data_IF_383660133517
#
_entry.id   IF_383660133517
#
_cell.length_a   1.000
_cell.length_b   1.000
_cell.length_c   1.000
_cell.angle_alpha   90.00
_cell.angle_beta   90.00
_cell.angle_gamma   90.00
#
_symmetry.space_group_name_H-M   'P 1'
#
loop_
_entity.id
_entity.type
_entity.pdbx_description
1 polymer ?
#
# COMPACT_ATOMS: atom_id res chain seq x y z
N UNK A 1 -18.86 0.49 17.90
CA UNK A 1 -17.55 -0.58 17.81
C UNK A 1 -16.33 -0.52 18.13
N UNK A 2 -15.55 0.69 18.01
CA UNK A 2 -14.03 1.33 18.37
C UNK A 2 -14.23 1.46 20.13
N UNK A 3 -15.13 1.91 20.80
CA UNK A 3 -14.99 1.65 22.04
C UNK A 3 -14.94 0.53 23.08
N UNK A 4 -15.75 -0.58 22.41
CA UNK A 4 -15.50 -1.83 22.63
C UNK A 4 -14.23 -2.66 22.33
N UNK A 5 -13.11 -2.16 21.68
CA UNK A 5 -12.20 -2.81 21.12
C UNK A 5 -11.00 -2.44 22.20
N UNK A 6 -11.62 -0.67 22.54
CA UNK A 6 -10.07 -0.20 23.27
C UNK A 6 -9.90 -0.03 24.39
N UNK A 7 -11.41 -0.62 25.04
CA UNK A 7 -11.88 -0.52 26.74
C UNK A 7 -12.58 -1.71 27.08
N UNK A 8 -12.81 -2.55 26.02
CA UNK A 8 -13.62 -4.28 26.54
C UNK A 8 -12.94 -4.95 27.36
N UNK A 9 -14.00 -5.72 27.81
CA UNK A 9 -12.77 -7.00 28.95
C UNK A 9 -12.57 -7.76 27.97
N UNK A 10 -11.40 -8.34 28.30
CA UNK A 10 -10.70 -9.94 27.38
C UNK A 10 -11.78 -10.22 26.64
N UNK A 11 -12.82 -10.86 27.10
CA UNK A 11 -13.44 -12.03 26.35
C UNK A 11 -14.72 -11.23 25.53
N UNK A 12 -14.90 -10.04 25.99
CA UNK A 12 -15.64 -9.43 25.03
C UNK A 12 -14.87 -9.11 23.68
N UNK A 13 -13.37 -8.73 23.58
CA UNK A 13 -12.37 -8.43 22.81
C UNK A 13 -12.46 -10.04 22.08
N UNK A 14 -12.37 -11.21 22.81
CA UNK A 14 -12.59 -12.11 22.10
C UNK A 14 -13.89 -12.77 21.19
N UNK A 15 -14.69 -12.32 21.80
CA UNK A 15 -15.74 -12.67 21.17
C UNK A 15 -15.89 -11.63 19.81
N UNK A 16 -15.57 -10.66 19.85
CA UNK A 16 -15.19 -9.34 18.60
C UNK A 16 -14.69 -10.14 17.87
N UNK A 17 -13.65 -10.24 17.98
CA UNK A 17 -12.48 -10.58 17.04
C UNK A 17 -13.10 -12.13 16.57
N UNK A 18 -13.72 -13.16 17.06
CA UNK A 18 -14.47 -14.13 16.47
C UNK A 18 -15.17 -13.67 15.73
N UNK A 19 -16.05 -13.02 15.89
CA UNK A 19 -16.82 -12.15 14.46
C UNK A 19 -16.29 -11.48 13.29
N UNK A 20 -15.46 -10.42 13.89
CA UNK A 20 -14.21 -10.41 12.63
C UNK A 20 -13.55 -10.88 11.54
N UNK A 21 -13.11 -12.20 12.62
CA UNK A 21 -12.48 -13.17 11.41
C UNK A 21 -13.12 -14.28 10.62
N UNK A 22 -14.48 -13.96 11.18
CA UNK A 22 -15.12 -15.07 10.43
C UNK A 22 -16.34 -14.46 8.84
N UNK A 23 -15.58 -12.86 9.19
CA UNK A 23 -16.58 -12.17 8.47
C UNK A 23 -15.73 -11.20 7.64
N UNK A 24 -14.25 -11.11 7.63
CA UNK A 24 -12.97 -10.44 7.42
C UNK A 24 -13.10 -10.07 5.40
N UNK A 25 -13.83 -10.81 4.85
CA UNK A 25 -13.88 -10.81 3.63
C UNK A 25 -15.23 -9.94 2.96
N UNK A 26 -16.14 -9.85 3.78
CA UNK A 26 -17.45 -8.89 3.74
C UNK A 26 -17.11 -7.65 3.97
N UNK A 27 -16.40 -7.33 5.39
CA UNK A 27 -15.77 -6.26 6.07
C UNK A 27 -14.74 -5.81 6.01
N UNK A 28 -13.66 -6.35 4.82
CA UNK A 28 -12.79 -5.51 3.75
C UNK A 28 -13.16 -4.98 2.86
N UNK A 29 -14.51 -5.57 1.89
CA UNK A 29 -14.76 -5.20 1.06
C UNK A 29 -15.56 -3.90 1.53
N UNK A 30 -16.36 -3.61 2.56
CA UNK A 30 -16.79 -2.32 2.93
C UNK A 30 -15.82 -1.21 3.36
N UNK A 31 -16.14 -0.23 2.43
CA UNK A 31 -14.95 0.94 2.92
C UNK A 31 -15.24 1.72 4.61
N UNK A 32 -15.88 1.49 5.44
CA UNK A 32 -16.39 1.90 6.69
C UNK A 32 -16.13 0.74 7.94
N UNK A 33 -15.93 -0.98 7.36
CA UNK A 33 -16.13 -1.98 8.41
C UNK A 33 -13.99 -2.30 8.04
N UNK A 34 -13.92 -1.60 6.78
CA UNK A 34 -12.20 -1.69 7.21
C UNK A 34 -11.56 -1.06 7.87
N UNK A 35 -12.10 0.19 8.54
CA UNK A 35 -11.67 1.38 9.83
C UNK A 35 -11.96 0.46 10.89
N UNK A 36 -12.98 -0.65 10.79
CA UNK A 36 -12.94 -1.60 12.36
C UNK A 36 -12.11 -2.25 12.19
N UNK A 37 -12.04 -3.12 10.81
CA UNK A 37 -10.44 -4.03 11.28
C UNK A 37 -8.96 -3.17 11.34
N UNK A 38 -8.81 -2.23 10.64
CA UNK A 38 -8.14 -0.98 11.23
C UNK A 38 -8.09 -1.14 13.06
N UNK A 39 -8.67 -0.64 13.23
CA UNK A 39 -8.85 -0.35 14.50
C UNK A 39 -8.57 -1.95 15.50
N UNK A 40 -8.78 -3.05 15.30
CA UNK A 40 -8.62 -4.22 15.53
C UNK A 40 -7.52 -4.74 15.67
N UNK A 41 -6.84 -4.25 14.51
CA UNK A 41 -5.34 -4.54 13.96
C UNK A 41 -4.31 -3.59 15.42
N UNK A 42 -4.88 -2.23 15.39
CA UNK A 42 -4.18 -1.78 16.36
C UNK A 42 -3.96 -1.77 17.83
N UNK A 43 -5.52 -2.59 18.17
CA UNK A 43 -6.09 -2.60 19.69
C UNK A 43 -5.88 -3.89 19.96
N UNK A 44 -6.40 -5.21 18.96
CA UNK A 44 -6.81 -6.42 19.93
C UNK A 44 -5.27 -7.17 20.68
N UNK A 45 -5.27 -7.77 21.72
CA UNK A 45 -4.12 -8.77 21.79
C UNK A 45 -3.79 -9.49 20.76
N UNK A 46 -1.64 -9.32 20.82
CA UNK A 46 -1.46 -9.38 20.03
C UNK A 46 -1.72 -11.14 18.92
N UNK A 47 -2.27 -12.48 20.00
CA UNK A 47 -2.64 -13.19 19.02
C UNK A 47 -3.79 -13.09 18.21
N UNK A 48 -4.97 -12.09 18.47
CA UNK A 48 -5.45 -12.24 17.50
C UNK A 48 -5.08 -11.11 16.39
N UNK A 49 -4.34 -9.82 16.67
CA UNK A 49 -4.02 -9.26 15.64
C UNK A 49 -3.05 -10.19 14.29
N UNK A 50 -2.24 -11.27 14.79
CA UNK A 50 -1.87 -12.02 13.78
C UNK A 50 -2.60 -12.54 13.38
N UNK A 51 -3.29 -13.46 13.78
CA UNK A 51 -4.69 -14.48 13.20
C UNK A 51 -5.51 -13.51 12.05
N UNK A 52 -5.82 -12.35 12.45
CA UNK A 52 -6.65 -11.35 11.82
C UNK A 52 -5.91 -10.82 10.57
N UNK A 53 -4.74 -10.41 10.76
CA UNK A 53 -3.57 -10.04 10.01
C UNK A 53 -3.55 -10.90 8.60
N UNK A 54 -3.10 -12.22 9.26
CA UNK A 54 -3.05 -13.54 8.00
C UNK A 54 -4.19 -14.14 7.45
N UNK A 55 -5.64 -13.84 7.92
CA UNK A 55 -6.99 -14.38 7.21
C UNK A 55 -7.11 -12.89 6.58
N UNK A 56 -6.97 -11.85 6.27
CA UNK A 56 -6.75 -10.61 5.33
C UNK A 56 -5.82 -11.13 4.29
N UNK A 57 -4.60 -11.55 4.85
CA UNK A 57 -3.50 -11.61 3.78
C UNK A 57 -3.97 -12.50 3.47
N UNK A 58 -4.76 -14.03 3.34
CA UNK A 58 -4.84 -14.98 2.79
C UNK A 58 -6.49 -14.93 1.68
N UNK A 59 -6.79 -13.28 1.91
CA UNK A 59 -8.46 -13.45 0.59
C UNK A 59 -7.93 -12.96 -0.33
N UNK A 60 -7.69 -13.47 -1.48
CA UNK A 60 -7.01 -12.94 -2.82
C UNK A 60 -8.03 -11.33 -2.99
N UNK A 61 -7.48 -11.00 -3.88
CA UNK A 61 -7.71 -9.24 -4.29
C UNK A 61 -8.23 -8.62 -2.91
N UNK A 62 -8.45 -9.30 -1.85
CA UNK A 62 -8.96 -8.12 -0.70
C UNK A 62 -8.33 -6.83 -0.33
N UNK A 63 -7.21 -7.10 0.18
CA UNK A 63 -5.98 -6.08 0.32
C UNK A 63 -6.02 -5.22 -1.03
N UNK A 64 -5.96 -5.55 -2.12
CA UNK A 64 -6.05 -4.75 -3.28
C UNK A 64 -6.98 -3.71 -3.21
N UNK A 65 -8.00 -4.16 -3.11
CA UNK A 65 -9.44 -3.13 -2.60
C UNK A 65 -9.37 -2.24 -1.80
N UNK A 66 -9.19 -2.73 -1.02
CA UNK A 66 -8.75 -2.21 0.38
C UNK A 66 -7.40 -0.87 0.21
N UNK A 67 -6.96 -0.99 -0.26
CA UNK A 67 -5.43 -0.05 -0.39
C UNK A 67 -6.49 0.92 -1.40
N UNK A 68 -7.30 0.90 -2.09
CA UNK A 68 -8.00 1.90 -2.79
C UNK A 68 -9.21 2.96 -1.64
N UNK A 69 -8.94 2.60 -0.57
CA UNK A 69 -9.98 2.81 0.30
C UNK A 69 -9.60 4.23 1.27
N UNK A 70 -10.72 5.17 1.72
CA UNK A 70 -10.29 6.07 2.62
C UNK A 70 -9.50 5.94 3.74
N UNK A 71 -10.13 3.93 4.03
CA UNK A 71 -9.80 3.50 5.81
C UNK A 71 -8.96 2.41 5.66
N UNK A 72 -8.93 1.77 4.01
CA UNK A 72 -8.40 0.41 4.13
C UNK A 72 -6.94 0.51 3.75
N UNK A 73 -6.17 1.52 3.49
CA UNK A 73 -4.90 1.42 3.03
C UNK A 73 -4.18 1.58 3.89
N UNK A 74 -4.13 2.69 5.41
CA UNK A 74 -3.96 2.19 6.65
C UNK A 74 -3.71 0.50 7.17
N UNK A 75 -5.20 -0.24 7.12
CA UNK A 75 -5.63 -1.40 7.47
C UNK A 75 -4.55 -2.62 6.36
N UNK A 76 -4.34 -2.18 5.01
CA UNK A 76 -3.71 -2.94 4.42
C UNK A 76 -1.81 -3.13 4.88
N UNK A 77 -1.18 -1.79 5.56
CA UNK A 77 0.07 -1.58 5.90
C UNK A 77 0.12 -2.85 7.43
N UNK A 78 -1.35 -2.43 7.63
CA UNK A 78 -0.70 -3.37 9.34
C UNK A 78 -1.17 -4.58 9.03
N UNK A 79 -1.90 -5.10 7.77
CA UNK A 79 -1.54 -6.66 7.78
C UNK A 79 -0.74 -7.11 7.04
N UNK A 80 0.23 -6.44 6.40
CA UNK A 80 1.43 -7.02 5.76
C UNK A 80 2.05 -6.74 6.50
N UNK A 81 2.38 -6.18 7.90
CA UNK A 81 3.52 -5.85 9.05
C UNK A 81 3.56 -7.16 10.22
N UNK A 82 2.37 -6.91 10.21
CA UNK A 82 1.84 -7.88 11.08
C UNK A 82 2.06 -9.43 11.08
N UNK A 83 1.34 -9.65 9.55
CA UNK A 83 1.13 -11.30 8.96
C UNK A 83 2.28 -11.57 8.62
N UNK A 84 2.14 -13.12 8.69
CA UNK A 84 3.28 -14.12 9.21
C UNK A 84 3.27 -14.59 7.61
N UNK A 85 4.40 -15.22 7.19
CA UNK A 85 5.21 -16.17 5.83
C UNK A 85 4.25 -16.98 5.85
N UNK A 86 3.27 -17.73 5.18
CA UNK A 86 3.62 -17.20 3.71
C UNK A 86 2.58 -16.06 3.42
N UNK A 87 1.77 -15.92 4.12
CA UNK A 87 0.59 -15.74 3.76
C UNK A 87 1.16 -14.30 3.08
N UNK A 88 1.77 -13.16 4.11
CA UNK A 88 1.94 -11.43 4.16
C UNK A 88 3.15 -11.87 2.46
N UNK A 89 3.53 -12.63 2.29
CA UNK A 89 4.55 -12.48 1.09
C UNK A 89 3.30 -12.83 -0.07
N UNK A 90 2.66 -13.52 -0.18
CA UNK A 90 2.12 -13.40 -1.54
C UNK A 90 1.19 -12.49 -1.43
N UNK A 91 0.52 -11.31 -0.71
CA UNK A 91 -0.37 -10.84 -0.75
C UNK A 91 0.86 -9.50 -1.23
N UNK A 92 2.02 -9.40 -0.96
CA UNK A 92 2.83 -8.57 -1.13
C UNK A 92 3.66 -8.91 -2.86
N UNK A 93 3.27 -10.17 -2.83
CA UNK A 93 3.98 -10.37 -4.27
C UNK A 93 2.00 -10.05 -5.06
N UNK A 94 1.00 -10.16 -4.93
CA UNK A 94 -0.28 -9.64 -5.44
C UNK A 94 0.10 -7.91 -5.48
N UNK A 95 0.01 -7.12 -4.87
CA UNK A 95 0.05 -6.29 -4.74
C UNK A 95 0.98 -5.40 -5.69
N UNK A 96 2.11 -5.74 -5.28
CA UNK A 96 3.50 -5.32 -6.20
C UNK A 96 3.30 -5.95 -8.04
N UNK A 97 2.68 -6.78 -8.22
CA UNK A 97 2.33 -7.35 -10.16
C UNK A 97 1.49 -5.89 -9.93
N UNK A 98 0.64 -5.27 -8.95
CA UNK A 98 -0.35 -4.18 -9.95
C UNK A 98 -0.07 -2.68 -9.26
N UNK A 99 1.50 -2.87 -8.91
CA UNK A 99 1.95 -1.77 -8.33
C UNK A 99 1.51 0.04 -9.27
N UNK A 100 1.85 -0.23 -10.28
CA UNK A 100 1.68 1.00 -11.37
C UNK A 100 -0.10 1.29 -11.14
N UNK A 101 -0.97 0.73 -11.31
CA UNK A 101 -2.52 0.67 -10.61
C UNK A 101 -2.54 0.85 -8.98
N UNK A 102 -1.91 1.17 -8.31
CA UNK A 102 -1.89 1.46 -6.47
C UNK A 102 -1.41 2.63 -6.60
N UNK A 103 -0.14 3.27 -7.46
CA UNK A 103 0.08 4.51 -7.86
C UNK A 103 -0.33 5.59 -8.60
N UNK A 104 -1.64 5.47 -9.31
CA UNK A 104 -2.94 5.95 -9.77
C UNK A 104 -3.81 6.06 -8.93
N UNK A 105 -4.04 5.82 -7.60
CA UNK A 105 -5.26 6.15 -6.98
C UNK A 105 -4.70 6.72 -5.76
N UNK A 106 -5.45 7.57 -4.88
CA UNK A 106 -4.99 8.80 -4.02
C UNK A 106 -4.42 7.92 -2.58
N UNK A 107 -5.28 6.70 -2.36
CA UNK A 107 -4.98 6.25 -1.60
C UNK A 107 -3.91 4.87 -1.50
N UNK A 108 -3.70 4.36 -2.37
CA UNK A 108 -3.11 3.09 -3.25
C UNK A 108 -1.41 4.06 -3.30
N UNK A 109 -1.36 4.95 -3.75
CA UNK A 109 0.00 5.78 -3.45
C UNK A 109 0.74 5.18 -1.96
N UNK A 110 -0.57 5.52 -0.77
CA UNK A 110 0.28 5.26 0.34
C UNK A 110 0.88 3.85 0.72
N UNK A 111 0.12 2.81 0.02
CA UNK A 111 0.30 1.49 0.09
C UNK A 111 1.86 1.44 -0.90
N UNK A 112 1.60 1.51 -2.25
CA UNK A 112 2.97 2.24 -3.21
C UNK A 112 4.33 2.59 -2.39
N UNK A 113 4.20 3.42 -2.07
CA UNK A 113 5.55 3.96 -1.04
C UNK A 113 6.04 3.01 0.09
N UNK A 114 5.10 1.77 1.03
CA UNK A 114 5.99 1.34 1.44
C UNK A 114 6.86 0.04 0.87
N UNK A 115 6.47 0.25 -0.28
CA UNK A 115 7.55 -0.85 -1.60
C UNK A 115 8.50 -0.05 -1.85
N UNK A 116 7.96 1.26 -1.88
CA UNK A 116 9.29 1.95 -2.63
C UNK A 116 10.51 2.61 -1.64
N UNK A 117 10.77 2.63 -0.50
CA UNK A 117 10.87 3.01 1.22
C UNK A 117 11.77 1.60 1.30
N UNK A 118 11.45 0.73 1.38
CA UNK A 118 12.40 -0.55 1.04
C UNK A 118 13.39 -0.61 -0.17
N UNK A 119 13.45 -0.17 -1.41
CA UNK A 119 14.02 -0.19 -2.18
C UNK A 119 15.38 0.87 -2.23
N UNK A 120 14.93 1.80 -1.63
CA UNK A 120 16.11 2.88 -1.46
C UNK A 120 16.83 2.74 -0.28
N UNK A 121 16.81 2.06 0.48
CA UNK A 121 17.97 1.74 1.84
C UNK A 121 18.78 0.91 1.23
N UNK A 122 18.56 0.65 0.48
CA UNK A 122 20.18 -0.62 -0.09
C UNK A 122 20.47 -0.16 -1.21
N UNK A 123 20.45 0.78 -1.38
CA UNK A 123 21.34 1.46 -2.82
C UNK A 123 22.59 3.14 -2.09
N UNK A 124 22.22 3.03 -0.87
CA UNK A 124 23.14 4.30 0.02
C UNK A 124 25.01 3.76 0.35
N UNK A 125 24.96 2.54 -0.09
CA UNK A 125 26.59 1.96 0.57
C UNK A 125 27.41 2.14 -0.65
N UNK A 126 27.53 2.22 -1.94
CA UNK A 126 28.69 2.89 -2.81
C UNK A 126 29.39 4.30 -2.01
N UNK A 127 29.99 4.32 -1.31
CA UNK A 127 31.82 4.84 -1.60
C UNK A 127 31.48 6.28 -1.92
N UNK A 128 31.22 7.15 -1.22
CA UNK A 128 31.36 9.04 -1.07
C UNK A 128 32.19 9.20 -0.74
N UNK A 129 34.01 8.27 -1.06
CA UNK A 129 35.20 8.82 -0.56
C UNK A 129 35.83 10.13 -1.51
N UNK A 130 34.85 10.94 -2.37
CA UNK A 130 35.47 12.11 -3.08
C UNK A 130 35.60 13.22 -2.43
N UNK A 131 37.01 13.35 -1.64
CA UNK A 131 38.00 14.45 -1.38
C UNK A 131 37.84 15.45 -2.84
N UNK A 132 37.16 16.50 -3.07
CA UNK A 132 37.10 17.39 -4.19
C UNK A 132 37.18 18.91 -3.22
N UNK A 133 38.01 19.17 -2.45
CA UNK A 133 39.38 20.48 -2.68
C UNK A 133 38.54 20.75 -4.31
N UNK A 134 38.04 21.87 -4.41
CA UNK A 134 37.76 23.35 -5.42
C UNK A 134 37.84 24.44 -4.60
N UNK A 135 38.43 25.37 -5.42
CA UNK A 135 38.12 26.67 -5.32
C UNK A 135 37.82 27.47 -5.96
N UNK A 136 36.94 28.69 -5.59
CA UNK A 136 36.82 29.96 -6.58
C UNK A 136 35.39 29.92 -7.04
N UNK A 137 34.46 31.11 -6.27
CA UNK A 137 35.03 32.14 -6.72
C UNK A 137 34.02 32.70 -7.71
N UNK A 138 33.10 34.02 -8.45
CA UNK A 138 33.45 34.90 -9.37
C UNK A 138 32.40 34.72 -10.51
N UNK A 139 31.04 35.49 -10.16
CA UNK A 139 30.62 36.22 -11.28
C UNK A 139 30.34 35.73 -12.51
N UNK A 140 29.01 36.29 -12.65
CA UNK A 140 28.70 36.92 -13.76
C UNK A 140 28.47 37.10 -15.25
N UNK A 141 26.53 36.94 -15.74
CA UNK A 141 25.92 37.42 -16.85
C UNK A 141 25.35 36.78 -17.89
N UNK A 142 23.85 37.16 -17.91
CA UNK A 142 23.14 36.97 -19.41
C UNK A 142 22.23 35.61 -19.37
N UNK A 143 20.95 36.44 -19.40
CA UNK A 143 19.69 36.69 -20.51
C UNK A 143 20.17 35.48 -21.51
N UNK A 144 18.68 34.55 -22.00
CA UNK A 144 18.10 34.59 -22.94
C UNK A 144 17.35 33.85 -22.51
N UNK A 145 16.03 34.20 -23.13
CA UNK A 145 14.63 32.96 -23.59
C UNK A 145 15.44 31.99 -24.86
N UNK A 146 14.29 31.20 -24.67
CA UNK A 146 13.55 30.10 -25.98
C UNK A 146 12.70 29.69 -25.75
N UNK A 147 11.44 29.64 -26.57
CA UNK A 147 9.80 29.23 -26.56
C UNK A 147 10.39 27.71 -27.27
N UNK A 148 9.82 26.74 -26.84
CA UNK A 148 9.71 25.25 -27.64
C UNK A 148 8.56 24.79 -27.12
N UNK A 149 7.37 25.22 -27.90
CA UNK A 149 6.25 24.05 -28.00
C UNK A 149 7.02 23.43 -28.39
N UNK A 150 6.07 21.93 -27.77
CA UNK A 150 6.21 20.13 -29.07
C UNK A 150 4.56 20.22 -28.24
N UNK A 151 3.73 19.63 -29.28
CA UNK A 151 2.74 18.88 -29.47
C UNK A 151 3.09 17.68 -30.23
N UNK A 152 2.96 16.96 -29.73
CA UNK A 152 2.32 15.61 -30.50
C UNK A 152 0.92 14.32 -30.05
N UNK A 153 0.15 14.32 -30.77
CA UNK A 153 -1.05 13.76 -31.35
C UNK A 153 -0.48 12.35 -31.58
N UNK A 154 -1.04 11.12 -31.02
CA UNK A 154 -1.33 9.82 -31.82
C UNK A 154 -2.27 9.20 -31.05
N UNK A 155 -3.34 8.76 -31.54
CA UNK A 155 -4.24 8.60 -32.12
C UNK A 155 -4.18 6.95 -32.31
N UNK A 156 -5.57 6.63 -32.12
CA UNK A 156 -6.18 5.06 -32.74
C UNK A 156 -5.31 3.78 -32.79
N UNK A 157 -5.57 2.75 -32.12
CA UNK A 157 -6.05 1.59 -33.01
C UNK A 157 -7.18 0.66 -32.21
N UNK A 158 -7.87 -0.02 -33.32
CA UNK A 158 -9.05 -0.72 -33.54
C UNK A 158 -8.87 -1.73 -33.81
N UNK A 159 -9.84 -2.73 -34.12
CA UNK A 159 -9.48 -4.37 -34.83
C UNK A 159 -9.18 -5.28 -33.22
N UNK A 160 -9.55 -6.56 -33.62
CA UNK A 160 -10.65 -7.25 -34.01
C UNK A 160 -10.87 -8.60 -33.16
N UNK A 161 -11.87 -9.61 -33.74
CA UNK A 161 -12.23 -10.35 -34.60
C UNK A 161 -11.51 -11.74 -34.03
N UNK A 162 -11.51 -12.77 -34.15
CA UNK A 162 -13.11 -13.80 -34.41
C UNK A 162 -13.25 -14.78 -33.61
N UNK A 163 -14.15 -15.50 -33.23
CA UNK A 163 -15.50 -16.18 -33.83
C UNK A 163 -14.63 -17.32 -34.18
N UNK A 164 -14.77 -18.70 -33.27
CA UNK A 164 -14.20 -20.11 -33.29
C UNK A 164 -15.69 -20.72 -32.83
N UNK A 165 -16.07 -21.61 -33.50
CA UNK A 165 -16.95 -22.40 -33.55
C UNK A 165 -17.15 -23.65 -32.75
#
# INVERSE_FOLDING_TARGET
>A
MQHLIEHGRLEQQRKFSDILLRNVAELGADQNAAAVLGKALDFCPQEVKVSLANTLCNVPGLLMRMAHTRHGHATVKLALELGEQPAAGRANAELLADLAVLRSTRYGRSVAATFEGNTNNNNSNTNTNNNTNDNNNDKKFATAATTTTNNNNNNNNNNGRSGGA
#
